data_IF_098838515876
#
_entry.id   IF_098838515876
#
_cell.length_a   1.000
_cell.length_b   1.000
_cell.length_c   1.000
_cell.angle_alpha   90.00
_cell.angle_beta   90.00
_cell.angle_gamma   90.00
#
_symmetry.space_group_name_H-M   'P 1'
#
loop_
_entity.id
_entity.type
_entity.pdbx_description
1 polymer ?
#
# COMPACT_ATOMS: atom_id res chain seq x y z
N UNK A 1 -11.11 0.84 30.93
CA UNK A 1 -10.51 0.72 29.88
C UNK A 1 -9.96 -0.05 28.50
N UNK A 2 -9.91 0.38 27.52
CA UNK A 2 -9.75 -0.44 26.21
C UNK A 2 -8.69 -1.09 26.32
N UNK A 3 -7.88 -2.23 26.51
CA UNK A 3 -6.54 -2.69 26.30
C UNK A 3 -6.47 -2.49 24.77
N UNK A 4 -5.19 -2.23 24.37
CA UNK A 4 -4.18 -1.94 23.57
C UNK A 4 -3.83 -3.43 22.85
N UNK A 5 -4.75 -3.63 21.78
CA UNK A 5 -4.32 -5.50 21.44
C UNK A 5 -2.71 -5.46 20.77
N UNK A 6 -2.04 -6.59 21.61
CA UNK A 6 -0.91 -6.46 20.53
C UNK A 6 -1.15 -6.69 19.63
N UNK A 7 0.03 -7.32 19.34
CA UNK A 7 0.32 -7.98 17.52
C UNK A 7 -0.07 -9.82 17.83
N UNK A 8 0.44 -10.18 18.78
CA UNK A 8 0.28 -11.50 19.72
C UNK A 8 -1.32 -11.88 19.85
N UNK A 9 -2.18 -10.75 20.36
CA UNK A 9 -3.61 -11.40 20.01
C UNK A 9 -3.99 -11.00 18.70
N UNK A 10 -3.79 -10.10 18.02
CA UNK A 10 -4.34 -10.27 16.98
C UNK A 10 -3.97 -11.76 15.98
N UNK A 11 -2.72 -12.23 16.28
CA UNK A 11 -2.46 -13.70 15.82
C UNK A 11 -3.25 -14.75 16.31
N UNK A 12 -3.34 -14.38 17.84
CA UNK A 12 -4.10 -15.26 17.84
C UNK A 12 -5.91 -15.59 17.58
N UNK A 13 -6.39 -14.21 17.07
CA UNK A 13 -7.67 -14.39 16.24
C UNK A 13 -7.92 -14.98 15.14
N UNK A 14 -6.47 -13.97 14.23
CA UNK A 14 -6.29 -14.63 13.09
C UNK A 14 -5.95 -16.01 12.84
N UNK A 15 -5.00 -17.01 13.83
CA UNK A 15 -5.28 -18.13 13.66
C UNK A 15 -6.04 -18.62 14.09
N UNK A 16 -6.93 -18.43 14.82
CA UNK A 16 -8.40 -19.23 14.99
C UNK A 16 -9.14 -19.04 14.02
N UNK A 17 -9.04 -18.09 13.32
CA UNK A 17 -10.22 -17.49 12.24
C UNK A 17 -9.93 -18.25 10.53
N UNK A 18 -8.35 -19.03 10.94
CA UNK A 18 -7.87 -19.88 9.69
C UNK A 18 -8.04 -21.40 9.80
N UNK A 19 -8.67 -21.55 11.29
CA UNK A 19 -9.06 -22.97 11.55
C UNK A 19 -8.03 -23.47 12.83
N UNK A 20 -7.04 -22.91 13.34
CA UNK A 20 -6.01 -23.70 13.90
C UNK A 20 -6.60 -23.37 15.73
N UNK A 21 -6.23 -24.64 16.25
CA UNK A 21 -6.61 -24.33 17.63
C UNK A 21 -6.19 -23.66 18.59
N UNK A 22 -4.43 -23.25 18.42
CA UNK A 22 -3.19 -22.76 19.19
C UNK A 22 -2.46 -22.01 18.45
N UNK A 23 -1.71 -21.05 18.76
CA UNK A 23 -0.51 -20.87 18.11
C UNK A 23 0.85 -21.69 17.79
N UNK A 24 0.39 -22.94 18.27
CA UNK A 24 1.18 -23.60 18.80
C UNK A 24 1.06 -24.57 17.26
N UNK A 25 0.02 -24.88 17.16
CA UNK A 25 -0.91 -25.84 15.97
C UNK A 25 -0.46 -24.34 14.90
N UNK A 26 -0.49 -23.36 14.96
CA UNK A 26 -0.37 -22.14 13.58
C UNK A 26 1.38 -22.34 13.36
N UNK A 27 1.53 -22.49 13.94
CA UNK A 27 3.25 -22.70 13.66
C UNK A 27 3.68 -23.53 13.08
N UNK A 28 3.44 -24.93 13.49
CA UNK A 28 4.03 -26.11 12.88
C UNK A 28 3.20 -26.16 11.76
N UNK A 29 1.78 -26.23 11.79
CA UNK A 29 1.08 -26.79 10.73
C UNK A 29 0.19 -25.91 9.37
N UNK A 30 0.82 -24.54 10.35
CA UNK A 30 0.24 -23.40 9.38
C UNK A 30 1.45 -22.65 8.74
N UNK A 31 2.62 -22.15 9.31
CA UNK A 31 3.59 -21.58 9.10
C UNK A 31 5.25 -22.93 8.82
N UNK A 32 4.47 -23.70 9.11
CA UNK A 32 5.59 -24.80 9.31
C UNK A 32 6.81 -24.66 9.84
N UNK A 33 6.94 -23.49 11.05
CA UNK A 33 7.90 -23.81 12.08
C UNK A 33 8.52 -25.02 12.41
N UNK A 34 9.83 -25.01 12.82
CA UNK A 34 10.21 -25.90 13.55
C UNK A 34 9.38 -26.18 15.26
N UNK A 35 9.01 -24.76 15.40
CA UNK A 35 8.77 -24.73 16.95
C UNK A 35 8.02 -23.55 16.89
N UNK A 36 6.77 -23.40 18.10
CA UNK A 36 6.37 -22.17 18.52
C UNK A 36 7.12 -21.10 18.88
N UNK A 37 8.55 -21.29 19.37
CA UNK A 37 8.81 -20.64 20.46
C UNK A 37 9.25 -19.10 19.37
N UNK A 38 9.02 -19.01 18.40
CA UNK A 38 9.18 -17.63 17.50
C UNK A 38 8.53 -16.91 18.00
N UNK A 39 7.03 -17.54 17.57
CA UNK A 39 6.12 -16.59 17.71
C UNK A 39 6.09 -16.77 19.46
N UNK A 40 5.76 -17.34 20.28
CA UNK A 40 5.46 -17.12 22.12
C UNK A 40 6.02 -16.32 22.28
N UNK A 41 7.60 -15.96 21.77
CA UNK A 41 8.59 -14.57 22.06
C UNK A 41 7.51 -13.41 21.87
N UNK A 42 6.58 -13.16 21.47
CA UNK A 42 6.03 -12.13 20.86
C UNK A 42 4.74 -11.96 22.14
N UNK A 43 4.29 -12.65 22.74
CA UNK A 43 3.11 -12.98 23.70
C UNK A 43 3.16 -12.17 24.62
N UNK A 44 4.44 -11.75 25.19
CA UNK A 44 4.78 -10.43 26.23
C UNK A 44 4.06 -8.96 25.90
N UNK A 45 3.76 -8.68 24.63
CA UNK A 45 3.24 -7.43 23.91
C UNK A 45 4.59 -6.23 23.36
N UNK A 46 5.86 -6.41 24.08
CA UNK A 46 6.47 -5.49 24.20
C UNK A 46 7.67 -5.77 22.76
N UNK A 47 8.15 -7.23 22.46
CA UNK A 47 8.53 -7.22 21.30
C UNK A 47 8.02 -7.19 20.03
N UNK A 48 8.51 -6.84 18.70
CA UNK A 48 7.83 -6.47 17.75
C UNK A 48 8.34 -7.76 16.48
N UNK A 49 7.22 -7.63 16.14
CA UNK A 49 7.23 -9.14 15.01
C UNK A 49 8.66 -9.18 13.84
N UNK A 50 9.51 -10.06 13.48
CA UNK A 50 10.45 -9.58 12.33
C UNK A 50 10.06 -9.63 11.24
N UNK A 51 10.20 -8.83 10.61
CA UNK A 51 9.43 -8.76 8.76
C UNK A 51 9.84 -10.22 8.29
N UNK A 52 10.48 -11.24 8.43
CA UNK A 52 10.37 -12.43 8.44
C UNK A 52 9.09 -13.72 8.52
N UNK A 53 8.83 -12.90 9.97
CA UNK A 53 7.32 -13.91 10.70
C UNK A 53 5.91 -13.25 9.56
N UNK A 54 6.16 -11.67 9.25
CA UNK A 54 5.20 -11.02 8.51
C UNK A 54 5.26 -11.38 6.94
N UNK A 55 6.06 -11.93 6.14
CA UNK A 55 6.25 -12.11 5.31
C UNK A 55 6.20 -13.88 4.88
N UNK A 56 6.54 -14.37 6.11
CA UNK A 56 5.73 -16.12 6.10
C UNK A 56 4.58 -15.93 5.62
N UNK A 57 3.88 -15.31 7.05
CA UNK A 57 2.11 -14.86 6.68
C UNK A 57 1.56 -15.00 6.09
N UNK A 58 2.20 -13.29 5.10
CA UNK A 58 2.16 -13.07 3.69
C UNK A 58 2.13 -14.26 2.91
N UNK A 59 3.15 -14.64 2.73
CA UNK A 59 3.23 -15.94 1.88
C UNK A 59 2.63 -16.77 1.88
N UNK A 60 1.74 -17.38 2.97
CA UNK A 60 1.23 -18.75 3.51
C UNK A 60 -0.52 -18.46 3.15
N UNK A 61 -1.04 -17.14 3.72
CA UNK A 61 -2.70 -16.56 3.72
C UNK A 61 -2.89 -15.71 2.12
N UNK A 62 -3.16 -16.06 1.77
CA UNK A 62 -3.69 -15.22 0.48
C UNK A 62 -4.38 -14.15 1.29
N UNK A 63 -5.16 -14.53 2.00
CA UNK A 63 -6.36 -13.34 2.34
C UNK A 63 -5.76 -12.33 3.19
N UNK A 64 -4.13 -12.60 3.31
CA UNK A 64 -4.44 -11.99 4.69
C UNK A 64 -4.34 -10.22 5.12
N UNK A 65 -5.07 -9.86 5.94
CA UNK A 65 -5.27 -7.96 6.17
C UNK A 65 -3.87 -7.89 6.84
N UNK A 66 -2.94 -8.00 6.44
CA UNK A 66 -1.08 -7.39 7.25
C UNK A 66 -1.70 -5.92 8.18
N UNK A 67 -2.31 -5.09 7.06
CA UNK A 67 -2.32 -3.93 7.74
C UNK A 67 -3.44 -3.61 9.46
N UNK A 68 -3.90 -4.68 9.34
CA UNK A 68 -4.88 -5.30 10.92
C UNK A 68 -4.08 -6.09 11.42
N UNK A 69 -3.07 -7.08 11.11
CA UNK A 69 -2.66 -7.85 12.26
C UNK A 69 -1.46 -6.92 12.64
N UNK A 70 -0.76 -5.91 11.69
CA UNK A 70 0.44 -5.19 11.98
C UNK A 70 0.24 -4.08 12.86
N UNK A 71 -1.11 -3.25 12.78
CA UNK A 71 -1.85 -2.14 13.79
C UNK A 71 -2.44 -2.42 14.74
N UNK A 72 -1.27 -0.94 15.43
CA UNK A 72 -1.44 -1.04 16.75
C UNK A 72 -2.85 -0.05 17.26
N UNK A 73 -3.95 -0.25 16.36
CA UNK A 73 -5.35 0.48 16.37
C UNK A 73 -6.21 -0.74 16.76
N UNK A 74 -7.41 -0.09 17.15
CA UNK A 74 -8.34 -0.75 18.08
C UNK A 74 -9.38 -1.52 16.72
N UNK A 75 -9.29 -1.62 15.60
CA UNK A 75 -10.16 -2.10 14.57
C UNK A 75 -9.93 -4.00 14.36
N UNK A 76 -11.05 -4.42 14.44
CA UNK A 76 -11.38 -5.39 14.88
C UNK A 76 -11.47 -5.97 13.29
N UNK A 77 -10.95 -7.41 12.81
CA UNK A 77 -11.11 -7.88 11.65
C UNK A 77 -12.45 -7.56 11.00
N UNK A 78 -12.59 -7.14 10.35
CA UNK A 78 -13.98 -6.95 9.78
C UNK A 78 -14.58 -8.22 8.59
N UNK A 79 -14.82 -9.15 9.41
CA UNK A 79 -15.44 -10.68 8.86
C UNK A 79 -16.42 -10.53 7.52
N UNK A 80 -16.17 -10.32 6.36
CA UNK A 80 -17.53 -10.71 5.32
C UNK A 80 -17.37 -9.65 4.58
N UNK A 81 -16.46 -9.05 4.15
CA UNK A 81 -16.59 -8.06 3.10
C UNK A 81 -15.69 -9.14 1.81
N UNK A 82 -16.70 -9.95 1.17
CA UNK A 82 -16.39 -10.55 -0.31
C UNK A 82 -15.51 -9.18 -1.18
N UNK A 83 -14.37 -9.64 -1.61
CA UNK A 83 -12.84 -8.71 -2.17
C UNK A 83 -13.99 -7.31 -3.43
N UNK A 84 -14.87 -6.91 -2.83
CA UNK A 84 -15.36 -5.50 -3.47
C UNK A 84 -14.37 -5.10 -3.19
N UNK A 85 -13.26 -4.27 -4.09
CA UNK A 85 -12.27 -3.60 -3.60
C UNK A 85 -13.61 -2.01 -3.18
N UNK A 86 -13.67 -1.60 -1.94
CA UNK A 86 -14.55 -0.65 -1.70
C UNK A 86 -13.62 0.35 -1.94
N UNK A 87 -13.57 1.22 -2.82
CA UNK A 87 -13.10 2.44 -2.89
C UNK A 87 -12.73 3.13 -1.87
N UNK A 88 -11.36 3.46 -1.49
CA UNK A 88 -11.23 4.26 0.15
C UNK A 88 -12.00 5.66 0.09
N UNK A 89 -12.64 5.81 1.14
CA UNK A 89 -13.33 6.74 1.46
C UNK A 89 -12.61 8.06 0.58
N UNK A 90 -13.11 8.58 -0.37
CA UNK A 90 -12.49 9.65 -0.97
C UNK A 90 -11.74 10.45 0.24
N UNK A 91 -10.13 10.27 -0.39
CA UNK A 91 -9.41 10.91 0.22
C UNK A 91 -9.16 12.37 -0.11
N UNK A 92 -9.60 13.34 0.95
CA UNK A 92 -9.65 14.67 0.48
C UNK A 92 -8.13 15.40 -0.04
N UNK A 93 -7.45 14.48 0.38
CA UNK A 93 -6.19 15.00 0.48
C UNK A 93 -5.14 14.33 -1.12
N UNK A 94 -5.75 13.01 -1.32
CA UNK A 94 -5.78 13.00 -3.20
C UNK A 94 -6.90 13.34 -3.69
N UNK A 95 -7.80 13.99 -3.51
CA UNK A 95 -8.87 14.73 -4.61
C UNK A 95 -8.10 16.26 -4.66
N UNK A 96 -7.08 16.71 -3.83
CA UNK A 96 -6.31 18.02 -3.96
C UNK A 96 -4.92 17.56 -4.62
N UNK A 97 -4.57 16.22 -4.42
CA UNK A 97 -3.57 15.61 -5.32
C UNK A 97 -3.50 15.70 -7.15
N UNK A 98 -4.76 15.66 -7.20
CA UNK A 98 -5.60 15.18 -9.05
C UNK A 98 -5.84 16.07 -9.36
N UNK A 99 -6.08 17.24 -8.50
CA UNK A 99 -6.68 18.89 -8.99
C UNK A 99 -4.92 18.98 -9.33
N UNK A 100 -4.00 19.15 -8.22
CA UNK A 100 -2.87 19.88 -8.56
C UNK A 100 -2.38 19.19 -9.88
N UNK A 101 -2.09 17.66 -10.18
CA UNK A 101 -1.64 16.98 -11.03
C UNK A 101 -2.63 17.62 -12.54
N UNK A 102 -3.58 17.64 -12.32
CA UNK A 102 -4.29 17.90 -13.36
C UNK A 102 -4.07 19.84 -13.97
N UNK A 103 -4.29 20.63 -13.32
CA UNK A 103 -3.65 21.99 -13.08
C UNK A 103 -2.04 21.77 -13.19
N UNK A 104 -1.12 20.96 -13.28
CA UNK A 104 0.17 21.18 -13.68
C UNK A 104 -0.06 20.21 -15.05
N UNK A 105 -0.33 19.31 -15.31
CA UNK A 105 -0.38 18.84 -16.84
C UNK A 105 -0.93 19.76 -17.69
N UNK A 106 -2.00 20.82 -17.83
CA UNK A 106 -2.50 21.50 -18.12
C UNK A 106 -1.68 22.64 -18.36
N UNK A 107 -0.57 23.22 -17.61
CA UNK A 107 0.42 24.15 -17.56
C UNK A 107 0.95 23.60 -18.60
N UNK A 108 1.85 22.28 -18.14
CA UNK A 108 2.92 21.61 -19.41
C UNK A 108 2.18 21.72 -20.30
N UNK A 109 1.34 21.34 -20.77
CA UNK A 109 0.73 21.07 -22.02
C UNK A 109 0.74 22.56 -22.84
N UNK A 110 0.21 23.68 -22.43
CA UNK A 110 -0.06 25.11 -22.85
C UNK A 110 1.73 25.51 -23.00
N UNK A 111 2.38 25.47 -22.33
CA UNK A 111 3.98 25.42 -22.65
C UNK A 111 4.23 25.10 -23.30
N UNK A 112 4.58 23.46 -23.61
CA UNK A 112 4.58 22.97 -25.07
C UNK A 112 4.26 23.37 -26.28
N UNK A 113 2.86 23.28 -26.39
CA UNK A 113 2.27 24.25 -27.46
C UNK A 113 2.86 25.66 -27.92
N UNK A 114 3.13 26.41 -27.10
CA UNK A 114 4.01 27.47 -27.34
C UNK A 114 5.36 27.42 -27.80
N UNK A 115 5.70 26.28 -26.58
CA UNK A 115 7.59 25.89 -27.64
C UNK A 115 7.60 25.59 -29.05
N UNK A 116 6.65 24.65 -29.44
CA UNK A 116 6.30 24.06 -30.78
C UNK A 116 5.87 25.26 -31.62
N UNK A 117 4.81 26.10 -31.43
CA UNK A 117 4.83 27.51 -31.87
C UNK A 117 5.94 28.48 -32.60
N UNK A 118 6.72 28.57 -31.49
CA UNK A 118 7.92 29.22 -31.90
C UNK A 118 9.09 28.99 -32.11
N UNK A 119 9.34 27.72 -32.17
CA UNK A 119 9.94 26.99 -33.08
C UNK A 119 9.51 26.58 -34.28
N UNK A 120 8.28 26.45 -34.83
CA UNK A 120 7.88 26.58 -36.50
C UNK A 120 8.12 28.20 -36.65
N UNK A 121 7.75 28.99 -36.16
CA UNK A 121 8.00 30.40 -36.64
C UNK A 121 9.58 30.71 -36.95
N UNK A 122 10.38 30.31 -36.29
CA UNK A 122 11.39 30.04 -36.03
C UNK A 122 12.31 29.65 -37.73
N UNK A 123 11.98 28.32 -37.49
CA UNK A 123 12.16 27.45 -39.06
C UNK A 123 11.80 28.41 -40.33
N UNK A 124 10.20 28.77 -40.02
CA UNK A 124 9.66 30.02 -41.30
C UNK A 124 10.63 31.42 -42.00
N UNK A 125 10.67 31.86 -40.50
CA UNK A 125 11.88 32.81 -40.43
C UNK A 125 13.31 32.41 -41.10
N UNK A 126 14.01 31.47 -40.56
CA UNK A 126 15.32 31.11 -41.31
C UNK A 126 14.95 30.62 -42.25
N UNK A 127 14.04 30.15 -43.54
CA UNK A 127 13.94 30.20 -44.85
C UNK A 127 13.93 31.03 -45.49
N UNK A 128 12.83 32.32 -44.94
CA UNK A 128 12.81 33.21 -45.43
C UNK A 128 13.95 34.27 -45.88
N UNK A 129 14.39 33.94 -44.20
CA UNK A 129 16.02 34.95 -44.93
C UNK A 129 17.42 34.32 -45.33
N UNK A 130 16.75 33.31 -45.96
CA UNK A 130 17.65 32.39 -46.82
C UNK A 130 16.95 33.03 -48.29
N UNK A 131 15.88 32.87 -48.51
CA UNK A 131 15.72 33.34 -50.04
C UNK A 131 15.65 34.48 -50.49
N UNK A 132 15.63 35.49 -49.73
CA UNK A 132 16.04 36.78 -49.70
C UNK A 132 17.38 37.52 -50.32
N UNK A 133 18.83 35.97 -49.95
CA UNK A 133 20.15 36.30 -50.28
C UNK A 133 19.96 36.07 -51.70
N UNK A 134 19.82 34.93 -52.42
CA UNK A 134 19.38 34.82 -53.62
C UNK A 134 19.22 35.37 -54.56
#
# INVERSE_FOLDING_TARGET
>A
MSKISTFFDRLEIFSRNEGFNSINDFAINGLKYKSSQKLNRLRDGTRRPSLEIIEDIKNKFENVDLNWLIANKREKPVQGIDNVMEDPAPCKDCQWRDRLITSQEQTIKALHDKANALQLAMEILGRKAMEKKS
#
